data_IF_666936921282
#
_entry.id   IF_666936921282
#
_cell.length_a   1.000
_cell.length_b   1.000
_cell.length_c   1.000
_cell.angle_alpha   90.00
_cell.angle_beta   90.00
_cell.angle_gamma   90.00
#
_symmetry.space_group_name_H-M   'P 1'
#
loop_
_entity.id
_entity.type
_entity.pdbx_description
1 polymer ?
#
# COMPACT_ATOMS: atom_id res chain seq x y z
N UNK A 1 -22.93 3.75 26.08
CA UNK A 1 -23.46 2.76 25.27
C UNK A 1 -22.62 2.83 23.73
N UNK A 2 -21.26 2.00 23.61
CA UNK A 2 -20.58 1.71 22.72
C UNK A 2 -21.93 1.99 21.14
N UNK A 3 -22.19 2.82 20.47
CA UNK A 3 -22.98 2.85 19.47
C UNK A 3 -21.59 2.31 18.33
N UNK A 4 -22.12 1.01 17.67
CA UNK A 4 -21.82 1.05 16.51
C UNK A 4 -20.13 0.83 15.61
N UNK A 5 -19.90 -0.14 16.06
CA UNK A 5 -18.60 -0.50 15.81
C UNK A 5 -18.31 -1.89 14.59
N UNK A 6 -19.85 -1.29 13.27
CA UNK A 6 -19.55 -1.84 12.08
C UNK A 6 -19.40 -0.86 11.30
N UNK A 7 -18.24 -1.27 10.25
CA UNK A 7 -17.96 -0.37 9.07
C UNK A 7 -17.65 -0.83 7.86
N UNK A 8 -17.62 -0.71 6.87
CA UNK A 8 -16.78 -1.22 5.67
C UNK A 8 -15.40 -0.98 5.53
N UNK A 9 -14.84 -1.72 4.66
CA UNK A 9 -13.11 -1.36 4.02
C UNK A 9 -13.23 -1.62 2.47
N UNK A 10 -13.08 -0.66 1.77
CA UNK A 10 -13.04 -0.98 -0.09
C UNK A 10 -11.57 -0.45 -0.71
N UNK A 11 -10.95 -1.60 -0.79
CA UNK A 11 -10.07 -1.61 -1.49
C UNK A 11 -10.52 -1.11 -3.47
N UNK A 12 -9.58 -0.67 -3.86
CA UNK A 12 -9.83 -0.21 -5.17
C UNK A 12 -8.72 -0.81 -5.81
N UNK A 13 -8.01 -1.57 -6.54
CA UNK A 13 -6.88 -2.52 -7.27
C UNK A 13 -6.80 -2.42 -8.81
N UNK A 14 -6.05 -2.72 -9.42
CA UNK A 14 -5.69 -2.37 -10.83
C UNK A 14 -6.67 -3.13 -11.49
N UNK A 15 -7.01 -4.57 -11.15
CA UNK A 15 -7.66 -5.47 -11.41
C UNK A 15 -9.13 -6.03 -10.94
N UNK A 16 -9.29 -5.67 -9.72
CA UNK A 16 -10.16 -5.96 -8.75
C UNK A 16 -10.57 -4.72 -7.51
N UNK A 17 -11.66 -5.30 -7.38
CA UNK A 17 -11.92 -4.44 -5.42
C UNK A 17 -12.52 -5.23 -4.62
N UNK A 18 -12.25 -5.51 -3.58
CA UNK A 18 -13.03 -5.95 -2.39
C UNK A 18 -13.14 -4.92 -1.41
N UNK A 19 -14.47 -5.33 -1.27
CA UNK A 19 -15.46 -4.73 0.01
C UNK A 19 -15.01 -5.71 1.52
N UNK A 20 -15.09 -5.55 2.26
CA UNK A 20 -14.61 -5.97 3.84
C UNK A 20 -15.85 -5.63 4.73
N UNK A 21 -16.70 -5.76 5.31
CA UNK A 21 -17.19 -5.27 6.60
C UNK A 21 -16.63 -6.28 7.71
N UNK A 22 -16.22 -5.32 8.65
CA UNK A 22 -16.05 -5.20 10.06
C UNK A 22 -16.89 -5.20 11.18
N UNK A 23 -16.62 -5.79 12.41
CA UNK A 23 -17.27 -5.27 13.34
C UNK A 23 -16.10 -5.34 14.34
N UNK A 24 -16.25 -4.41 15.48
CA UNK A 24 -15.63 -4.66 17.13
C UNK A 24 -16.43 -4.31 18.03
N UNK A 25 -15.95 -5.47 18.53
CA UNK A 25 -16.29 -6.03 19.87
C UNK A 25 -16.42 -4.62 21.35
N UNK A 26 -16.33 -4.81 22.48
CA UNK A 26 -16.30 -4.25 23.51
C UNK A 26 -14.80 -4.58 23.45
N UNK A 27 -13.74 -5.04 23.43
CA UNK A 27 -12.43 -5.32 23.57
C UNK A 27 -11.51 -4.75 22.69
N UNK A 28 -12.44 -4.46 21.26
CA UNK A 28 -11.58 -3.77 20.59
C UNK A 28 -11.09 -5.03 19.77
N UNK A 29 -11.98 -6.08 19.41
CA UNK A 29 -11.44 -7.02 19.38
C UNK A 29 -12.33 -7.22 17.75
N UNK A 30 -11.52 -7.07 16.28
CA UNK A 30 -11.98 -7.04 15.04
C UNK A 30 -12.98 -8.44 14.66
N UNK A 31 -13.76 -8.53 14.13
CA UNK A 31 -14.76 -9.59 13.48
C UNK A 31 -14.96 -9.12 11.65
N UNK A 32 -14.49 -10.19 11.08
CA UNK A 32 -15.23 -10.07 9.58
C UNK A 32 -16.28 -10.25 9.72
N UNK A 33 -17.24 -9.42 9.06
CA UNK A 33 -18.74 -9.85 8.92
C UNK A 33 -19.00 -10.37 7.38
N UNK A 34 -18.40 -9.87 6.42
CA UNK A 34 -18.74 -10.35 5.33
C UNK A 34 -17.40 -9.88 4.41
N UNK A 35 -17.13 -10.35 3.07
CA UNK A 35 -16.06 -10.16 2.24
C UNK A 35 -16.80 -10.72 0.93
N UNK A 36 -16.32 -8.73 -0.16
CA UNK A 36 -16.90 -9.63 -1.25
C UNK A 36 -16.10 -9.38 -2.41
N UNK A 37 -15.02 -9.57 -3.31
CA UNK A 37 -14.28 -9.70 -4.55
C UNK A 37 -14.76 -9.89 -5.67
N UNK A 38 -14.41 -8.66 -6.18
CA UNK A 38 -15.05 -8.20 -7.76
C UNK A 38 -14.35 -7.92 -8.99
N UNK A 39 -14.42 -8.56 -10.15
CA UNK A 39 -13.37 -8.16 -10.86
C UNK A 39 -13.23 -6.39 -11.52
N UNK A 40 -12.68 -5.83 -11.83
CA UNK A 40 -12.57 -4.46 -12.18
C UNK A 40 -11.65 -3.63 -12.75
N UNK A 41 -11.48 -3.34 -14.35
CA UNK A 41 -10.25 -2.76 -14.80
C UNK A 41 -10.25 -1.22 -14.24
N UNK A 42 -9.36 -1.48 -12.98
CA UNK A 42 -9.56 -0.06 -12.06
C UNK A 42 -8.60 1.21 -12.76
N UNK A 43 -7.50 1.18 -12.64
CA UNK A 43 -6.63 2.12 -13.28
C UNK A 43 -5.29 1.86 -13.71
N UNK A 44 -4.69 2.64 -14.33
CA UNK A 44 -3.50 2.66 -14.86
C UNK A 44 -2.51 4.28 -14.79
N UNK A 45 -1.82 3.68 -13.89
CA UNK A 45 -1.26 5.09 -13.71
C UNK A 45 -2.08 6.39 -12.45
N UNK A 46 -1.82 7.23 -13.07
CA UNK A 46 -3.06 8.01 -12.52
C UNK A 46 -4.38 8.05 -13.29
N UNK A 47 -4.72 7.33 -14.27
CA UNK A 47 -5.89 7.24 -14.83
C UNK A 47 -6.70 5.99 -14.48
N UNK A 48 -8.36 6.61 -14.24
CA UNK A 48 -9.30 5.27 -14.37
C UNK A 48 -9.16 5.26 -16.22
N UNK A 49 -9.38 3.87 -15.62
CA UNK A 49 -9.84 3.05 -17.12
C UNK A 49 -10.85 3.05 -18.08
N UNK A 50 -12.23 2.96 -16.76
CA UNK A 50 -13.80 2.70 -16.76
C UNK A 50 -14.40 3.98 -16.64
N UNK A 51 -15.60 4.40 -16.81
CA UNK A 51 -16.48 5.44 -16.27
C UNK A 51 -16.90 4.68 -15.02
N UNK A 52 -16.99 5.78 -13.64
CA UNK A 52 -17.45 6.25 -12.74
C UNK A 52 -18.75 4.84 -12.02
N UNK A 53 -19.53 5.27 -13.32
CA UNK A 53 -20.60 4.12 -13.28
C UNK A 53 -20.29 2.20 -12.98
N UNK A 54 -19.09 2.35 -13.84
CA UNK A 54 -18.84 0.46 -13.93
C UNK A 54 -18.44 0.61 -12.18
N UNK A 55 -17.44 1.32 -11.73
CA UNK A 55 -17.11 1.23 -10.37
C UNK A 55 -18.30 1.22 -9.29
N UNK A 56 -19.24 2.42 -9.86
CA UNK A 56 -20.91 1.80 -9.13
C UNK A 56 -21.33 1.03 -9.15
N UNK A 57 -21.61 0.16 -9.85
CA UNK A 57 -22.10 -1.23 -10.50
C UNK A 57 -21.53 -2.34 -9.32
N UNK A 58 -20.11 -1.99 -9.47
CA UNK A 58 -19.44 -3.11 -8.67
C UNK A 58 -19.33 -3.24 -7.37
N UNK A 59 -19.58 -1.87 -7.32
CA UNK A 59 -19.58 -1.67 -5.44
C UNK A 59 -20.95 -2.17 -5.13
N UNK A 60 -22.21 -1.50 -5.90
CA UNK A 60 -23.14 -1.94 -6.00
C UNK A 60 -23.29 -3.43 -5.43
N UNK A 61 -22.92 -4.27 -6.35
CA UNK A 61 -23.05 -5.90 -6.17
C UNK A 61 -22.29 -6.32 -5.15
N UNK A 62 -21.10 -5.62 -4.69
CA UNK A 62 -20.06 -5.97 -3.00
C UNK A 62 -20.91 -5.53 -2.39
N UNK A 63 -21.43 -4.65 -2.42
CA UNK A 63 -22.49 -4.54 -1.24
C UNK A 63 -23.54 -5.14 -0.95
N UNK A 64 -24.27 -5.54 -1.70
CA UNK A 64 -25.22 -6.45 -1.70
C UNK A 64 -25.13 -7.86 -1.59
N UNK A 65 -23.77 -8.52 -1.82
CA UNK A 65 -23.13 -9.63 -1.41
C UNK A 65 -22.47 -9.43 0.10
N UNK A 66 -22.46 -8.27 0.33
CA UNK A 66 -21.48 -8.15 2.05
C UNK A 66 -22.38 -7.71 3.26
N UNK A 67 -23.82 -7.40 2.71
CA UNK A 67 -25.06 -7.66 3.14
C UNK A 67 -25.72 -8.61 3.33
N UNK A 68 -26.09 -9.12 2.47
CA UNK A 68 -27.16 -10.77 2.74
C UNK A 68 -26.13 -11.44 3.63
N UNK A 69 -24.53 -11.01 3.94
CA UNK A 69 -23.71 -12.22 4.99
C UNK A 69 -23.82 -11.38 5.85
N UNK A 70 -23.60 -10.37 6.18
CA UNK A 70 -23.99 -9.17 7.14
C UNK A 70 -24.96 -9.31 7.91
N UNK A 71 -26.68 -9.18 7.24
CA UNK A 71 -27.53 -8.79 7.86
C UNK A 71 -27.86 -7.29 7.93
N UNK A 72 -26.53 -6.46 7.76
CA UNK A 72 -26.60 -4.87 7.71
C UNK A 72 -26.42 -4.13 6.72
N UNK A 73 -27.13 -2.56 6.55
CA UNK A 73 -26.62 -2.09 5.77
C UNK A 73 -25.33 -1.35 5.86
N UNK A 74 -24.54 -0.93 4.94
CA UNK A 74 -23.12 -0.58 4.50
C UNK A 74 -23.54 1.25 4.77
N UNK A 75 -22.99 1.38 5.71
CA UNK A 75 -23.10 3.23 5.98
C UNK A 75 -22.58 4.12 5.60
N UNK A 76 -21.13 3.43 6.21
CA UNK A 76 -19.59 3.80 6.33
C UNK A 76 -18.77 3.45 6.07
N UNK A 77 -17.82 3.31 5.33
CA UNK A 77 -17.04 3.03 4.35
C UNK A 77 -15.23 3.74 4.71
N UNK A 78 -14.64 2.99 4.62
CA UNK A 78 -12.78 3.35 4.99
C UNK A 78 -12.20 2.63 3.46
N UNK A 79 -11.67 3.79 2.53
CA UNK A 79 -11.48 3.76 1.28
C UNK A 79 -9.65 3.86 1.21
N UNK A 80 -9.38 3.08 0.90
CA UNK A 80 -7.85 2.80 0.20
C UNK A 80 -7.47 3.51 -0.76
N UNK A 81 -6.63 4.78 -1.08
CA UNK A 81 -5.86 5.33 -1.84
C UNK A 81 -4.69 4.93 -2.32
N UNK A 82 -4.58 4.33 -3.51
CA UNK A 82 -4.02 3.76 -3.58
C UNK A 82 -2.46 4.31 -4.04
N UNK A 83 -1.28 3.87 -3.96
CA UNK A 83 -0.13 5.03 -4.50
C UNK A 83 0.31 5.29 -5.51
N UNK A 84 -1.09 4.75 -6.81
CA UNK A 84 -0.46 5.52 -7.93
C UNK A 84 -1.16 7.13 -7.79
N UNK A 85 -2.40 7.60 -6.48
CA UNK A 85 -2.95 8.65 -6.68
C UNK A 85 -2.84 9.60 -5.04
N UNK A 86 -1.38 9.11 -4.89
CA UNK A 86 -0.75 9.57 -3.72
C UNK A 86 0.52 10.16 -4.24
N UNK A 87 0.85 11.85 -3.33
CA UNK A 87 1.64 12.31 -3.49
C UNK A 87 2.55 11.92 -1.86
N UNK A 88 3.73 10.97 -1.42
CA UNK A 88 4.72 11.53 -0.46
C UNK A 88 5.55 12.43 -0.16
N UNK A 89 5.69 13.01 1.11
CA UNK A 89 6.57 14.52 1.03
C UNK A 89 7.29 14.26 1.92
N UNK A 90 8.41 14.07 2.00
CA UNK A 90 8.91 14.27 3.35
C UNK A 90 9.47 16.11 3.69
N UNK A 91 9.10 16.53 4.91
CA UNK A 91 9.30 17.80 5.33
C UNK A 91 9.81 17.58 6.92
N UNK A 92 10.64 18.49 6.34
CA UNK A 92 11.65 19.33 8.11
C UNK A 92 10.88 20.63 8.29
N UNK A 93 10.79 20.77 9.69
CA UNK A 93 10.32 21.80 10.24
C UNK A 93 10.45 22.21 11.66
N UNK A 94 11.16 23.44 12.02
CA UNK A 94 11.19 23.69 13.16
C UNK A 94 10.64 24.75 13.72
N UNK A 95 10.35 24.78 14.70
CA UNK A 95 9.56 25.43 15.93
C UNK A 95 10.15 25.87 16.92
N UNK A 96 10.53 27.22 17.69
CA UNK A 96 10.40 27.79 18.76
C UNK A 96 9.84 28.00 19.71
N UNK A 97 9.94 27.60 20.53
CA UNK A 97 8.99 27.79 22.10
C UNK A 97 9.35 29.59 22.19
N UNK A 98 8.75 29.96 23.26
CA UNK A 98 8.99 31.41 24.05
C UNK A 98 9.95 31.28 24.95
N UNK A 99 10.23 29.98 25.24
CA UNK A 99 11.25 29.41 26.31
C UNK A 99 11.62 28.30 26.98
N UNK A 100 12.05 27.40 27.69
CA UNK A 100 12.04 26.08 27.79
C UNK A 100 11.14 25.53 28.05
N UNK A 101 10.09 24.50 27.83
CA UNK A 101 8.53 23.70 28.40
C UNK A 101 9.44 22.43 28.13
N UNK A 102 8.07 21.87 28.91
CA UNK A 102 8.07 20.71 28.88
C UNK A 102 7.29 20.36 27.42
N UNK A 103 7.52 19.45 26.15
CA UNK A 103 6.95 19.10 25.20
C UNK A 103 5.64 18.45 25.58
N UNK A 104 4.52 18.76 24.85
CA UNK A 104 3.57 18.20 24.76
C UNK A 104 2.67 17.66 23.72
N UNK A 105 1.94 17.35 23.86
CA UNK A 105 1.26 16.22 22.60
C UNK A 105 0.52 17.01 21.35
N UNK A 106 -0.08 18.36 21.86
CA UNK A 106 -1.04 20.01 21.17
C UNK A 106 0.67 20.27 21.04
N UNK A 107 1.74 20.42 20.91
CA UNK A 107 2.65 21.18 20.74
C UNK A 107 3.10 20.58 19.33
N UNK A 108 3.13 19.09 19.37
CA UNK A 108 3.36 18.23 18.25
C UNK A 108 2.36 18.34 17.38
N UNK A 109 1.24 18.75 17.59
CA UNK A 109 0.11 18.79 16.50
C UNK A 109 0.00 20.12 15.90
N UNK A 110 0.56 21.15 16.78
CA UNK A 110 0.73 22.54 15.88
C UNK A 110 1.72 22.28 15.03
N UNK A 111 2.63 21.96 15.21
CA UNK A 111 4.12 21.53 13.99
C UNK A 111 3.49 20.87 12.87
N UNK A 112 2.98 19.96 13.15
CA UNK A 112 2.44 19.05 12.29
C UNK A 112 1.37 19.30 11.43
N UNK A 113 0.35 20.52 11.85
CA UNK A 113 -0.62 21.31 11.04
C UNK A 113 0.27 22.22 10.40
N UNK A 114 1.59 22.76 11.27
CA UNK A 114 2.37 23.89 9.81
C UNK A 114 2.76 23.18 9.15
N UNK A 115 3.54 21.89 9.26
CA UNK A 115 4.17 21.24 8.31
C UNK A 115 3.49 20.87 7.51
N UNK A 116 1.94 20.57 7.28
CA UNK A 116 1.01 19.97 6.11
C UNK A 116 0.31 21.33 5.58
N UNK A 117 0.81 22.45 5.91
CA UNK A 117 0.26 23.67 4.74
C UNK A 117 1.36 23.55 3.36
N UNK A 118 1.10 23.26 2.40
CA UNK A 118 1.89 23.38 1.35
C UNK A 118 1.14 24.32 0.21
N UNK A 119 2.03 25.03 -0.75
CA UNK A 119 1.57 25.99 -1.66
C UNK A 119 0.93 25.22 -2.96
N UNK A 120 0.10 25.78 -3.46
CA UNK A 120 -0.20 24.53 -4.70
C UNK A 120 -0.58 23.37 -4.26
N UNK A 121 -1.07 23.38 -3.21
CA UNK A 121 -1.55 22.12 -3.12
C UNK A 121 -3.24 21.74 -3.56
N UNK A 122 -3.88 22.42 -3.84
CA UNK A 122 -5.39 22.26 -3.62
C UNK A 122 -5.83 21.66 -4.75
N UNK A 123 -5.27 20.65 -5.42
CA UNK A 123 -5.54 19.62 -6.12
C UNK A 123 -5.61 17.98 -4.88
N UNK A 124 -5.08 18.58 -4.05
CA UNK A 124 -4.46 17.42 -3.49
C UNK A 124 -5.43 17.60 -1.91
N UNK A 125 -5.49 16.04 -1.07
CA UNK A 125 -6.17 16.62 0.50
C UNK A 125 -4.87 15.45 1.17
N UNK A 126 -4.57 16.25 2.42
CA UNK A 126 -3.47 15.61 3.21
C UNK A 126 -4.63 14.04 3.91
N UNK A 127 -3.94 12.86 3.62
CA UNK A 127 -5.07 11.89 4.04
C UNK A 127 -4.07 11.31 5.37
N UNK A 128 -2.65 11.64 5.38
CA UNK A 128 -2.06 11.33 6.82
C UNK A 128 -0.40 12.35 7.10
N UNK A 129 0.07 12.28 8.42
CA UNK A 129 0.82 13.18 8.65
C UNK A 129 1.37 12.24 9.61
N UNK A 130 2.39 11.98 9.76
CA UNK A 130 3.52 10.93 10.98
C UNK A 130 4.32 11.65 11.39
N UNK A 131 5.35 11.65 12.51
CA UNK A 131 6.66 12.31 12.38
C UNK A 131 7.15 11.44 12.65
N UNK A 132 8.08 10.86 11.77
CA UNK A 132 9.47 10.13 11.19
C UNK A 132 10.52 10.34 12.55
N UNK A 133 11.17 11.42 12.61
CA UNK A 133 11.77 11.90 13.98
C UNK A 133 11.54 13.33 14.16
N UNK A 134 12.73 13.22 15.59
CA UNK A 134 12.42 14.39 16.27
C UNK A 134 14.01 14.48 16.59
N UNK A 135 14.81 16.07 16.91
CA UNK A 135 15.42 16.66 17.08
C UNK A 135 15.40 17.49 18.18
N UNK A 136 16.12 17.94 19.56
CA UNK A 136 16.34 18.58 20.19
C UNK A 136 17.04 19.61 20.87
N UNK A 137 17.39 20.58 20.41
CA UNK A 137 18.72 21.37 20.74
C UNK A 137 19.72 20.97 20.13
N UNK A 138 20.45 20.81 20.30
CA UNK A 138 21.93 19.99 20.01
C UNK A 138 22.12 18.70 20.36
N UNK A 139 20.77 18.09 20.93
CA UNK A 139 20.49 16.98 21.09
C UNK A 139 20.42 15.45 19.60
N UNK A 140 20.43 14.63 19.63
CA UNK A 140 20.92 13.40 19.06
C UNK A 140 18.88 13.66 18.45
N UNK A 141 18.71 12.51 17.53
CA UNK A 141 17.62 12.28 16.93
C UNK A 141 16.68 11.36 17.71
N UNK A 142 15.84 11.49 17.71
CA UNK A 142 14.63 10.57 18.98
C UNK A 142 13.26 10.19 17.78
N UNK A 143 12.83 9.23 18.36
CA UNK A 143 11.51 8.94 18.09
C UNK A 143 10.72 9.38 18.97
N UNK A 144 10.24 10.01 20.47
CA UNK A 144 9.56 10.51 21.05
C UNK A 144 10.48 11.97 21.78
N UNK A 145 9.67 12.30 21.75
CA UNK A 145 9.75 13.84 22.61
C UNK A 145 9.03 14.23 23.55
N UNK A 146 7.91 13.72 23.68
CA UNK A 146 7.14 14.01 24.45
C UNK A 146 7.40 13.80 26.24
N UNK A 147 7.01 15.24 27.02
CA UNK A 147 7.83 15.38 28.21
C UNK A 147 9.08 15.61 28.27
N UNK A 148 9.55 15.95 27.27
CA UNK A 148 11.19 16.24 27.09
C UNK A 148 11.35 17.46 27.57
N UNK A 149 11.80 18.65 28.16
CA UNK A 149 12.48 19.81 28.04
C UNK A 149 13.30 20.33 27.25
N UNK A 150 12.34 21.43 26.39
CA UNK A 150 13.23 21.89 25.29
C UNK A 150 12.85 23.48 24.85
N UNK A 151 13.73 24.18 24.42
CA UNK A 151 13.05 25.51 24.17
C UNK A 151 12.97 25.71 22.41
N UNK A 152 13.30 24.47 21.43
CA UNK A 152 13.36 24.59 20.46
C UNK A 152 12.79 22.83 19.92
N UNK A 153 12.20 22.59 19.15
CA UNK A 153 11.77 21.25 18.11
C UNK A 153 12.26 21.40 16.83
N UNK A 154 13.03 20.47 16.39
CA UNK A 154 13.14 20.21 14.68
C UNK A 154 12.33 18.86 14.58
N UNK A 155 11.07 19.10 13.73
CA UNK A 155 10.17 17.65 13.29
C UNK A 155 11.37 16.80 12.07
N UNK A 156 10.92 16.07 11.62
CA UNK A 156 10.90 15.00 10.09
C UNK A 156 9.83 14.69 10.22
N UNK A 157 8.74 14.85 8.74
CA UNK A 157 7.27 14.94 9.13
C UNK A 157 7.49 13.77 7.54
N UNK A 158 6.56 12.55 7.53
CA UNK A 158 6.24 11.94 6.33
C UNK A 158 4.52 12.11 6.26
N UNK A 159 4.48 12.95 4.86
CA UNK A 159 3.12 13.46 4.75
C UNK A 159 2.79 12.68 3.32
N UNK A 160 1.39 11.98 3.60
CA UNK A 160 0.79 11.41 2.64
C UNK A 160 -0.27 12.25 1.82
N UNK A 161 -0.50 12.80 0.47
CA UNK A 161 -1.73 13.60 0.17
C UNK A 161 -2.37 12.67 -0.95
N UNK A 162 -3.23 12.56 -0.87
CA UNK A 162 -4.42 11.97 -1.99
C UNK A 162 -4.54 12.82 -3.13
N UNK A 163 -4.91 12.63 -4.29
CA UNK A 163 -5.02 13.55 -5.56
C UNK A 163 -6.72 13.53 -5.43
N UNK A 164 -7.08 14.69 -5.48
CA UNK A 164 -8.63 15.05 -5.70
C UNK A 164 -9.32 14.19 -6.55
N UNK A 165 -8.35 14.04 -7.83
CA UNK A 165 -9.63 13.29 -8.68
C UNK A 165 -9.71 11.67 -8.23
N UNK A 166 -8.99 11.57 -7.93
CA UNK A 166 -9.09 10.04 -7.36
C UNK A 166 -10.56 9.82 -6.16
N UNK A 167 -10.51 10.94 -5.06
CA UNK A 167 -11.33 11.30 -4.22
C UNK A 167 -13.04 11.60 -5.21
N UNK A 168 -12.83 12.62 -5.72
CA UNK A 168 -13.91 12.75 -6.66
C UNK A 168 -14.36 11.92 -7.17
N UNK A 169 -13.93 10.79 -7.83
CA UNK A 169 -14.43 9.60 -8.94
C UNK A 169 -15.33 8.08 -8.07
N UNK A 170 -14.11 8.27 -6.31
CA UNK A 170 -14.73 7.27 -5.50
C UNK A 170 -16.09 7.61 -4.90
N UNK A 171 -15.92 9.27 -4.62
CA UNK A 171 -16.83 9.97 -3.59
C UNK A 171 -18.15 9.34 -4.47
N UNK A 172 -18.20 9.88 -6.01
CA UNK A 172 -19.48 10.10 -6.96
C UNK A 172 -19.84 8.34 -6.91
N UNK A 173 -18.80 7.37 -7.06
CA UNK A 173 -19.50 6.35 -6.85
C UNK A 173 -19.83 5.46 -5.63
N UNK A 174 -19.53 5.84 -4.36
CA UNK A 174 -20.06 5.61 -3.50
C UNK A 174 -21.24 5.76 -2.86
N UNK A 175 -21.32 7.39 -3.14
CA UNK A 175 -22.97 8.12 -3.29
C UNK A 175 -23.69 7.85 -4.17
N UNK A 176 -23.41 7.33 -5.45
CA UNK A 176 -24.64 6.40 -6.16
C UNK A 176 -25.00 5.09 -5.58
N UNK A 177 -24.19 4.45 -4.74
CA UNK A 177 -24.48 3.43 -3.88
C UNK A 177 -25.43 3.63 -2.46
N UNK A 178 -25.47 4.81 -2.14
CA UNK A 178 -26.40 4.71 -1.31
C UNK A 178 -25.36 5.05 0.19
N UNK A 179 -24.24 5.23 0.16
CA UNK A 179 -22.95 5.48 1.09
C UNK A 179 -22.66 7.34 1.18
N UNK A 180 -22.67 7.30 2.49
CA UNK A 180 -22.64 8.60 2.61
C UNK A 180 -21.53 9.10 3.70
N UNK A 181 -21.00 8.28 4.54
CA UNK A 181 -19.73 8.30 5.34
C UNK A 181 -18.56 8.07 4.88
N UNK A 182 -17.48 8.81 4.14
CA UNK A 182 -16.30 7.88 3.85
C UNK A 182 -15.24 8.88 4.40
N UNK A 183 -14.00 7.64 4.76
CA UNK A 183 -12.48 8.27 4.98
C UNK A 183 -11.67 7.69 4.11
N UNK A 184 -10.96 8.51 3.80
CA UNK A 184 -9.84 7.49 3.09
C UNK A 184 -8.41 7.72 4.00
N UNK A 185 -7.71 6.72 3.33
CA UNK A 185 -6.16 6.20 4.16
C UNK A 185 -5.60 5.66 3.12
N UNK A 186 -3.97 5.65 3.21
CA UNK A 186 -3.49 5.60 2.21
C UNK A 186 -3.44 3.73 2.11
N UNK A 187 -3.70 2.96 1.00
CA UNK A 187 -3.66 1.69 0.84
C UNK A 187 -2.04 1.16 1.24
N UNK A 188 -1.13 2.21 0.45
CA UNK A 188 0.55 1.74 0.86
C UNK A 188 1.08 1.58 2.01
N UNK A 189 0.40 2.22 2.76
CA UNK A 189 0.87 2.68 4.43
C UNK A 189 0.68 1.99 4.89
N UNK A 190 -0.46 1.43 4.93
CA UNK A 190 -1.43 0.63 5.85
C UNK A 190 -1.42 -0.72 5.44
N UNK A 191 -0.94 -1.14 4.66
CA UNK A 191 -0.13 -2.60 4.29
C UNK A 191 1.47 -2.75 4.90
N UNK A 192 2.33 -2.12 4.40
CA UNK A 192 3.07 -1.71 5.04
C UNK A 192 3.47 -1.67 7.18
N UNK A 193 2.41 -1.13 7.25
CA UNK A 193 2.26 -1.43 8.55
C UNK A 193 1.42 -2.25 9.33
N UNK A 194 0.36 -3.14 8.14
CA UNK A 194 0.33 -4.58 8.55
C UNK A 194 1.43 -5.32 8.56
N UNK A 195 2.29 -5.48 7.93
CA UNK A 195 2.88 -6.32 7.74
C UNK A 195 4.45 -6.27 8.93
N UNK A 196 5.01 -4.74 9.04
CA UNK A 196 5.76 -4.56 10.09
C UNK A 196 5.57 -3.76 11.35
N UNK A 197 4.64 -3.70 11.40
CA UNK A 197 4.05 -3.07 12.88
C UNK A 197 4.51 -4.65 13.79
N UNK A 198 4.73 -3.90 15.22
CA UNK A 198 5.12 -5.07 16.28
C UNK A 198 6.29 -6.22 15.38
N UNK A 199 6.74 -6.54 14.28
CA UNK A 199 8.26 -7.47 13.80
C UNK A 199 9.49 -6.90 14.04
N UNK A 200 9.79 -7.82 14.08
CA UNK A 200 11.63 -7.52 14.32
C UNK A 200 12.31 -7.28 13.22
N UNK A 201 11.82 -6.46 11.87
CA UNK A 201 12.16 -6.41 10.80
C UNK A 201 13.32 -5.77 10.66
N UNK A 202 14.10 -5.52 11.43
CA UNK A 202 15.62 -4.64 11.82
C UNK A 202 15.55 -3.96 10.09
N UNK A 203 16.46 -2.87 10.45
CA UNK A 203 16.69 -1.49 9.31
C UNK A 203 15.74 -0.97 9.13
N UNK A 204 15.86 -0.39 7.52
CA UNK A 204 14.61 0.08 7.39
C UNK A 204 13.63 -0.68 6.33
N UNK A 205 12.57 -1.55 6.86
CA UNK A 205 12.42 -2.07 5.73
C UNK A 205 11.40 -1.82 4.52
N UNK A 206 11.23 -2.12 3.34
CA UNK A 206 10.70 -2.15 2.32
C UNK A 206 9.73 -2.57 1.91
N UNK A 207 8.20 -2.33 2.01
CA UNK A 207 7.19 -3.17 1.43
C UNK A 207 7.10 -2.90 -0.43
N UNK A 208 7.14 -4.28 -1.13
CA UNK A 208 7.06 -3.62 -2.41
C UNK A 208 5.49 -4.98 -2.59
N UNK A 209 4.60 -4.15 -3.20
CA UNK A 209 3.64 -4.20 -3.80
C UNK A 209 3.45 -4.76 -5.49
N UNK A 210 3.78 -6.09 -6.01
CA UNK A 210 3.32 -6.10 -7.29
C UNK A 210 2.28 -6.24 -7.58
N UNK A 211 1.72 -5.51 -7.78
CA UNK A 211 -0.46 -5.50 -8.58
C UNK A 211 -0.22 -5.66 -9.73
N UNK A 212 -1.33 -6.04 -10.71
CA UNK A 212 -1.74 -6.22 -11.88
C UNK A 212 -1.38 -5.17 -13.08
N UNK A 213 -1.23 -3.70 -13.03
CA UNK A 213 -0.92 -3.04 -13.79
C UNK A 213 0.00 -2.11 -13.70
N UNK A 214 0.29 -1.98 -11.89
CA UNK A 214 1.27 -1.36 -11.72
C UNK A 214 1.88 -1.88 -9.82
N UNK A 215 3.04 -1.39 -9.24
CA UNK A 215 3.66 -1.80 -8.25
C UNK A 215 3.88 -0.37 -7.11
N UNK A 216 2.99 -0.79 -6.09
CA UNK A 216 3.66 0.61 -5.00
C UNK A 216 4.86 0.20 -3.86
N UNK A 217 5.33 0.68 -3.63
CA UNK A 217 6.41 0.80 -2.66
C UNK A 217 6.30 2.00 -1.25
N UNK A 218 7.10 1.17 -0.32
CA UNK A 218 6.91 1.99 0.66
C UNK A 218 8.50 1.49 2.11
N UNK A 219 9.51 2.66 1.70
CA UNK A 219 10.47 2.11 3.22
C UNK A 219 10.08 2.91 4.39
N UNK A 220 9.79 1.86 5.21
CA UNK A 220 9.00 2.00 6.75
C UNK A 220 10.53 2.90 7.53
N UNK A 221 10.18 4.37 8.03
CA UNK A 221 11.06 5.02 8.86
C UNK A 221 10.46 5.51 9.91
N UNK A 222 11.44 5.44 11.13
CA UNK A 222 10.49 5.79 12.63
C UNK A 222 8.39 4.98 12.24
N UNK A 223 8.29 6.11 12.65
CA UNK A 223 6.47 6.29 12.48
C UNK A 223 6.17 6.29 11.36
N UNK A 224 6.74 6.49 10.31
CA UNK A 224 6.41 7.13 8.74
C UNK A 224 7.22 6.20 7.99
N UNK A 225 7.36 7.17 6.53
CA UNK A 225 8.55 6.53 5.52
C UNK A 225 9.28 7.96 5.41
N UNK A 226 10.26 6.81 4.85
CA UNK A 226 11.63 7.47 4.21
C UNK A 226 11.30 8.15 2.56
N UNK A 227 10.26 7.11 2.36
CA UNK A 227 9.70 6.85 0.85
C UNK A 227 9.02 6.39 0.65
N UNK A 228 8.14 6.80 -0.09
CA UNK A 228 6.81 5.79 -1.05
C UNK A 228 6.27 6.23 -2.03
N UNK A 229 5.69 5.32 -2.93
CA UNK A 229 5.38 5.73 -4.20
C UNK A 229 5.22 4.45 -5.50
N UNK A 230 4.74 4.84 -6.16
CA UNK A 230 4.52 4.14 -7.27
C UNK A 230 5.03 4.00 -8.67
N UNK A 231 5.24 2.77 -9.35
CA UNK A 231 6.22 2.27 -10.21
C UNK A 231 4.72 1.67 -11.86
N UNK A 232 4.58 2.26 -12.34
CA UNK A 232 3.29 1.66 -13.96
C UNK A 232 3.86 0.84 -14.01
N UNK A 233 4.33 -0.52 -13.42
CA UNK A 233 5.00 -1.76 -13.89
C UNK A 233 4.39 -2.73 -12.84
N UNK A 234 3.75 -3.70 -13.82
CA UNK A 234 3.44 -4.68 -12.69
C UNK A 234 2.95 -6.17 -13.40
N UNK A 235 2.44 -7.12 -13.37
CA UNK A 235 2.41 -8.10 -13.67
C UNK A 235 2.11 -8.19 -15.14
N UNK A 236 0.62 -7.72 -15.70
CA UNK A 236 0.33 -7.38 -16.83
C UNK A 236 1.65 -7.04 -17.58
N UNK A 237 2.41 -6.08 -17.77
CA UNK A 237 3.44 -6.16 -18.52
C UNK A 237 4.03 -7.53 -18.77
N UNK A 238 4.34 -8.30 -17.86
CA UNK A 238 5.14 -9.51 -18.04
C UNK A 238 4.45 -10.05 -18.94
N UNK A 239 3.06 -9.82 -18.74
CA UNK A 239 1.84 -11.08 -20.01
C UNK A 239 2.03 -10.44 -20.98
N UNK A 240 1.77 -8.70 -21.09
CA UNK A 240 2.25 -8.19 -22.37
C UNK A 240 3.18 -8.47 -22.76
N UNK A 241 4.52 -8.93 -22.73
CA UNK A 241 5.82 -9.28 -23.10
C UNK A 241 5.76 -10.50 -23.67
N UNK A 242 5.20 -11.35 -22.65
CA UNK A 242 5.19 -12.95 -23.61
C UNK A 242 4.58 -12.81 -24.63
N UNK A 243 3.04 -12.02 -24.62
CA UNK A 243 2.07 -12.29 -25.23
C UNK A 243 2.48 -11.41 -26.68
N UNK A 244 3.59 -10.53 -26.78
CA UNK A 244 4.18 -9.87 -28.11
C UNK A 244 5.14 -10.34 -28.69
N UNK A 245 6.43 -11.39 -27.70
CA UNK A 245 7.44 -11.91 -28.04
C UNK A 245 7.03 -13.59 -28.39
N UNK A 246 6.10 -13.81 -27.99
CA UNK A 246 5.46 -15.51 -28.31
C UNK A 246 4.58 -15.74 -28.76
N UNK A 247 3.81 -14.63 -29.83
CA UNK A 247 3.01 -14.21 -30.48
C UNK A 247 1.15 -14.96 -30.03
N UNK A 248 1.32 -14.72 -28.81
CA UNK A 248 -0.01 -15.22 -28.22
C UNK A 248 -1.01 -14.56 -27.52
N UNK A 249 -2.28 -14.83 -27.50
CA UNK A 249 -3.15 -14.30 -27.14
C UNK A 249 -2.40 -14.13 -25.06
N UNK A 250 -2.76 -13.01 -25.46
CA UNK A 250 -2.83 -12.37 -23.69
C UNK A 250 -3.34 -13.06 -22.32
N UNK A 251 -4.80 -13.68 -22.17
CA UNK A 251 -4.92 -14.57 -21.85
C UNK A 251 -4.08 -15.84 -21.53
N UNK A 252 -3.58 -16.42 -22.69
CA UNK A 252 -2.48 -17.32 -22.64
C UNK A 252 -1.54 -17.16 -22.31
N UNK A 253 -0.88 -15.79 -22.32
CA UNK A 253 0.20 -14.85 -21.52
C UNK A 253 0.36 -15.34 -19.90
N UNK A 254 -0.91 -14.54 -19.66
CA UNK A 254 -1.51 -14.67 -17.92
C UNK A 254 -1.49 -16.32 -17.77
N UNK A 255 -1.72 -17.09 -18.01
CA UNK A 255 -1.86 -18.27 -17.68
C UNK A 255 -0.01 -18.54 -17.97
N UNK A 256 0.51 -18.78 -18.67
CA UNK A 256 2.24 -19.23 -19.05
C UNK A 256 2.66 -18.58 -17.73
N UNK A 257 2.19 -17.39 -17.65
CA UNK A 257 3.46 -16.98 -16.75
C UNK A 257 2.90 -17.30 -14.93
N UNK A 258 2.23 -18.12 -14.67
CA UNK A 258 1.78 -18.72 -13.53
C UNK A 258 3.11 -19.95 -13.14
N UNK A 259 3.30 -20.57 -14.51
CA UNK A 259 3.61 -21.55 -14.63
C UNK A 259 4.88 -21.60 -14.71
N UNK A 260 5.23 -20.46 -14.88
CA UNK A 260 7.08 -19.89 -14.96
C UNK A 260 7.75 -19.89 -14.05
N UNK A 261 9.17 -20.88 -13.65
CA UNK A 261 10.03 -21.02 -12.84
C UNK A 261 11.34 -20.58 -13.31
N UNK A 262 11.60 -18.78 -12.77
CA UNK A 262 13.06 -18.57 -12.84
C UNK A 262 14.12 -19.56 -12.50
N UNK A 263 13.59 -20.39 -11.57
CA UNK A 263 15.19 -20.82 -10.55
C UNK A 263 15.39 -22.36 -11.68
N UNK A 264 14.68 -22.43 -12.97
CA UNK A 264 14.86 -23.64 -13.28
C UNK A 264 16.26 -23.14 -14.45
N UNK A 265 17.72 -23.93 -14.03
CA UNK A 265 18.49 -23.85 -15.11
C UNK A 265 17.99 -24.46 -16.75
N UNK A 266 17.18 -24.16 -17.20
CA UNK A 266 16.88 -25.12 -18.49
C UNK A 266 18.06 -26.11 -19.27
N UNK A 267 17.54 -27.06 -19.58
CA UNK A 267 17.94 -28.11 -20.69
C UNK A 267 18.01 -27.40 -21.74
N UNK A 268 18.26 -27.71 -23.04
CA UNK A 268 17.80 -27.03 -24.34
C UNK A 268 16.13 -27.81 -24.75
N UNK A 269 16.34 -28.45 -24.11
CA UNK A 269 15.04 -29.19 -24.58
C UNK A 269 13.70 -29.38 -23.82
N UNK A 270 13.92 -28.42 -22.61
CA UNK A 270 12.94 -27.93 -21.38
C UNK A 270 11.83 -26.98 -22.33
N UNK A 271 10.46 -27.49 -21.84
CA UNK A 271 9.46 -26.51 -22.35
C UNK A 271 8.29 -26.52 -21.45
N UNK A 272 7.65 -25.18 -21.38
CA UNK A 272 6.29 -24.89 -21.00
C UNK A 272 5.26 -25.25 -21.33
N UNK A 273 4.16 -25.68 -21.49
CA UNK A 273 2.86 -26.33 -22.18
C UNK A 273 2.08 -24.81 -22.22
N UNK A 274 2.27 -24.58 -23.35
CA UNK A 274 0.82 -23.39 -23.52
C UNK A 274 0.23 -23.71 -24.65
N UNK A 275 -1.63 -22.80 -24.70
CA UNK A 275 -2.37 -22.80 -25.30
C UNK A 275 -1.52 -22.73 -26.98
N UNK A 276 -1.72 -23.33 -27.77
CA UNK A 276 -1.37 -23.16 -29.32
C UNK A 276 0.04 -23.55 -29.49
N UNK A 277 0.64 -24.60 -28.43
CA UNK A 277 2.00 -25.37 -28.79
C UNK A 277 3.10 -24.80 -27.54
N UNK A 278 3.88 -26.01 -26.89
CA UNK A 278 5.16 -25.78 -26.09
C UNK A 278 5.98 -24.47 -26.57
N UNK A 279 6.44 -24.00 -25.75
CA UNK A 279 7.13 -23.12 -25.61
C UNK A 279 8.63 -23.14 -24.57
N UNK A 280 9.67 -22.75 -25.79
CA UNK A 280 10.72 -23.47 -24.61
C UNK A 280 11.01 -22.35 -23.45
N UNK A 281 11.46 -23.08 -22.43
CA UNK A 281 12.13 -22.35 -20.87
C UNK A 281 12.77 -21.48 -20.79
N UNK A 282 13.90 -21.06 -21.80
CA UNK A 282 14.81 -20.39 -21.75
C UNK A 282 14.13 -18.78 -22.60
N UNK A 283 13.24 -19.25 -23.54
CA UNK A 283 12.58 -17.55 -23.82
C UNK A 283 11.43 -16.95 -22.79
N UNK A 284 11.00 -18.01 -22.07
CA UNK A 284 9.76 -17.75 -21.69
C UNK A 284 10.81 -16.53 -20.73
N UNK A 285 11.86 -17.57 -19.82
CA UNK A 285 12.19 -17.15 -18.40
C UNK A 285 13.11 -15.78 -19.21
N UNK A 286 13.81 -16.09 -20.02
CA UNK A 286 14.44 -14.68 -20.42
C UNK A 286 13.72 -13.50 -20.71
N UNK A 287 12.43 -13.51 -20.98
CA UNK A 287 11.41 -12.71 -21.43
C UNK A 287 10.90 -11.95 -20.27
N UNK A 288 10.69 -12.92 -19.07
CA UNK A 288 10.53 -12.21 -17.84
C UNK A 288 11.70 -11.81 -17.00
N UNK A 289 13.06 -12.13 -17.28
CA UNK A 289 14.00 -11.44 -16.31
C UNK A 289 14.51 -10.04 -16.72
N UNK A 290 14.41 -9.63 -17.92
CA UNK A 290 14.57 -8.62 -19.15
C UNK A 290 13.51 -7.78 -18.13
N UNK A 291 12.33 -7.92 -18.01
CA UNK A 291 10.77 -7.51 -17.37
C UNK A 291 11.51 -6.95 -15.88
N UNK A 292 11.88 -8.00 -15.14
CA UNK A 292 11.86 -7.69 -13.80
C UNK A 292 13.20 -6.83 -13.26
N UNK A 293 14.62 -7.00 -14.44
CA UNK A 293 15.88 -6.04 -14.49
C UNK A 293 15.36 -4.78 -14.61
N UNK A 294 14.46 -4.44 -15.87
CA UNK A 294 14.44 -3.14 -15.61
C UNK A 294 13.13 -2.43 -14.89
N UNK A 295 12.23 -3.17 -14.07
CA UNK A 295 12.20 -2.45 -12.89
C UNK A 295 12.59 -2.50 -11.61
N UNK A 296 13.35 -3.31 -11.67
CA UNK A 296 14.74 -3.16 -10.55
C UNK A 296 15.29 -1.78 -10.31
N UNK A 297 15.66 -1.77 -11.84
CA UNK A 297 16.73 -0.32 -11.65
C UNK A 297 15.69 0.90 -12.01
N UNK A 298 13.96 0.53 -12.10
CA UNK A 298 13.38 1.76 -11.69
C UNK A 298 13.37 2.07 -10.29
N UNK A 299 13.20 0.93 -9.26
CA UNK A 299 12.40 0.77 -7.93
C UNK A 299 14.11 0.88 -7.27
N UNK A 300 15.05 0.93 -7.98
CA UNK A 300 16.47 1.45 -6.94
C UNK A 300 16.72 2.90 -7.28
N UNK A 301 16.13 3.70 -8.28
CA UNK A 301 16.10 4.84 -8.19
C UNK A 301 15.18 5.63 -7.46
N UNK A 302 14.00 5.01 -7.18
CA UNK A 302 13.37 5.53 -6.72
C UNK A 302 13.42 5.16 -4.55
N UNK A 303 13.99 4.22 -4.55
CA UNK A 303 14.28 3.96 -3.45
C UNK A 303 15.93 4.83 -2.83
N UNK A 304 16.48 5.63 -3.92
CA UNK A 304 17.28 6.44 -3.69
C UNK A 304 17.28 7.53 -3.09
N UNK A 305 15.85 8.21 -3.66
CA UNK A 305 15.15 9.08 -2.99
C UNK A 305 14.77 9.31 -1.53
N UNK A 306 14.80 8.24 -0.68
CA UNK A 306 14.77 8.41 0.80
C UNK A 306 16.15 8.26 1.62
N UNK A 307 15.52 8.02 2.80
CA UNK A 307 17.07 8.21 3.57
C UNK A 307 16.81 6.82 4.46
N UNK A 308 17.90 6.07 4.76
CA UNK A 308 17.91 4.81 5.53
C UNK A 308 17.86 3.61 4.52
N UNK A 309 18.55 3.68 3.56
CA UNK A 309 18.47 2.90 2.30
C UNK A 309 19.58 2.01 2.45
N UNK A 310 20.43 2.14 3.77
CA UNK A 310 21.75 1.74 3.70
C UNK A 310 21.62 0.63 4.44
N UNK A 311 22.57 -0.16 4.69
CA UNK A 311 23.23 -1.70 5.41
C UNK A 311 22.09 -2.15 6.13
N UNK A 312 21.48 -3.47 5.97
CA UNK A 312 20.61 -3.91 6.49
C UNK A 312 18.80 -3.93 5.97
N UNK A 313 19.15 -3.17 4.99
CA UNK A 313 17.48 -3.10 4.31
C UNK A 313 17.14 -3.79 3.52
N UNK A 314 16.03 -4.64 4.04
CA UNK A 314 15.62 -5.76 2.69
C UNK A 314 14.02 -5.27 2.50
N UNK A 315 13.52 -6.01 1.33
CA UNK A 315 12.75 -5.83 0.36
C UNK A 315 11.42 -6.94 0.77
N UNK A 316 10.25 -6.42 1.10
CA UNK A 316 9.40 -7.47 1.15
C UNK A 316 8.36 -7.86 0.37
N UNK A 317 8.67 -8.63 -0.77
CA UNK A 317 7.67 -8.83 -1.81
C UNK A 317 6.33 -9.71 -1.10
N UNK A 318 5.09 -8.37 -2.19
CA UNK A 318 3.61 -8.77 -1.41
C UNK A 318 3.13 -8.45 -3.18
N UNK A 319 1.64 -8.82 -3.38
CA UNK A 319 1.33 -8.78 -4.15
C UNK A 319 1.06 -10.02 -5.45
N UNK A 320 0.05 -10.02 -5.89
CA UNK A 320 -0.71 -11.17 -7.15
C UNK A 320 0.26 -10.41 -8.57
N UNK A 321 0.80 -9.92 -8.63
CA UNK A 321 1.62 -9.23 -10.57
C UNK A 321 2.80 -10.58 -10.44
N UNK A 322 3.77 -10.36 -9.36
CA UNK A 322 4.98 -11.62 -9.13
C UNK A 322 4.86 -12.23 -8.45
N UNK A 323 4.01 -12.95 -7.44
CA UNK A 323 4.24 -13.79 -5.98
C UNK A 323 3.98 -15.41 -7.23
N UNK A 324 3.51 -14.83 -8.22
CA UNK A 324 3.20 -16.59 -8.61
C UNK A 324 4.60 -17.05 -8.95
N UNK A 325 5.00 -15.90 -9.91
CA UNK A 325 6.70 -16.50 -10.61
C UNK A 325 7.84 -17.32 -9.59
N UNK A 326 7.86 -18.67 -9.72
CA UNK A 326 8.98 -19.36 -8.97
C UNK A 326 10.21 -18.37 -9.24
N UNK A 327 10.82 -18.23 -8.25
CA UNK A 327 12.21 -17.51 -8.30
C UNK A 327 12.32 -15.43 -8.82
N UNK A 328 11.29 -15.27 -8.52
CA UNK A 328 11.10 -13.61 -9.30
C UNK A 328 11.80 -13.13 -8.06
N UNK A 329 11.67 -13.42 -6.73
CA UNK A 329 12.18 -12.80 -5.45
C UNK A 329 13.68 -12.65 -5.85
N UNK A 330 14.44 -13.68 -6.22
CA UNK A 330 15.87 -13.77 -6.73
C UNK A 330 16.01 -12.96 -7.70
N UNK A 331 15.39 -12.78 -8.41
CA UNK A 331 16.02 -12.02 -9.65
C UNK A 331 15.90 -10.92 -9.28
N UNK A 332 14.68 -10.12 -8.78
CA UNK A 332 15.07 -8.96 -8.10
C UNK A 332 15.66 -8.59 -6.88
N UNK A 333 16.19 -9.49 -5.81
CA UNK A 333 17.46 -9.58 -5.03
C UNK A 333 18.55 -8.80 -5.72
N UNK A 334 19.01 -9.85 -7.24
CA UNK A 334 19.96 -9.58 -8.22
C UNK A 334 20.01 -8.11 -8.74
N UNK A 335 18.76 -7.55 -8.92
CA UNK A 335 18.85 -6.40 -9.32
C UNK A 335 18.54 -5.20 -8.74
N UNK A 336 18.10 -5.61 -8.01
CA UNK A 336 17.88 -4.02 -6.36
C UNK A 336 19.32 -4.29 -5.83
N UNK A 337 20.04 -5.51 -5.80
CA UNK A 337 21.48 -5.44 -4.66
C UNK A 337 20.88 -5.25 -3.07
N UNK A 338 19.50 -5.76 -2.68
CA UNK A 338 19.22 -5.87 -1.19
C UNK A 338 18.23 -7.34 -1.20
N UNK A 339 18.63 -8.06 -0.08
CA UNK A 339 17.75 -9.24 0.03
C UNK A 339 16.09 -8.86 -0.11
N UNK A 340 15.79 -10.24 -1.12
CA UNK A 340 14.43 -9.62 -1.05
C UNK A 340 13.22 -10.94 -0.55
N UNK A 341 12.81 -11.31 -0.12
CA UNK A 341 11.84 -11.64 0.64
C UNK A 341 10.28 -12.10 1.20
N UNK A 342 9.45 -12.88 0.04
CA UNK A 342 8.06 -13.16 -0.17
C UNK A 342 7.55 -12.97 1.44
N UNK A 343 6.75 -12.04 1.54
CA UNK A 343 5.80 -12.10 3.25
C UNK A 343 5.23 -13.28 3.32
N UNK A 344 4.68 -13.74 2.43
CA UNK A 344 4.08 -15.30 3.09
C UNK A 344 5.12 -16.48 3.83
N UNK A 345 6.66 -16.11 3.26
CA UNK A 345 7.97 -16.82 4.02
C UNK A 345 8.14 -16.02 4.85
N UNK A 346 8.33 -14.50 4.98
CA UNK A 346 8.72 -13.58 6.27
C UNK A 346 7.42 -13.41 7.40
N UNK A 347 6.64 -13.62 7.30
CA UNK A 347 5.41 -12.96 8.28
C UNK A 347 4.76 -14.50 8.78
N UNK A 348 4.67 -15.14 8.96
CA UNK A 348 3.75 -16.52 9.34
C UNK A 348 2.75 -15.92 10.14
N UNK A 349 1.19 -15.91 9.68
CA UNK A 349 0.14 -15.78 10.35
C UNK A 349 -0.60 -14.65 9.64
N UNK A 350 0.25 -14.47 8.74
CA UNK A 350 -0.16 -12.97 8.58
C UNK A 350 -0.70 -12.88 7.27
N UNK A 351 -1.53 -12.37 6.48
CA UNK A 351 -2.56 -12.38 4.97
C UNK A 351 -1.56 -13.00 3.60
N UNK A 352 -1.71 -13.71 2.91
CA UNK A 352 -1.51 -13.94 2.06
C UNK A 352 -0.86 -12.76 0.99
N UNK A 353 -0.32 -12.77 0.07
CA UNK A 353 0.41 -11.85 -0.59
C UNK A 353 -1.08 -10.93 -1.04
N UNK A 354 -1.49 -11.86 -2.23
CA UNK A 354 -2.63 -11.52 -2.91
C UNK A 354 -3.90 -10.02 -2.14
N UNK A 355 -4.30 -10.61 -0.63
CA UNK A 355 -4.27 -9.94 0.06
C UNK A 355 -3.98 -8.80 0.94
N UNK A 356 -3.02 -8.57 1.08
CA UNK A 356 -1.66 -7.53 2.15
C UNK A 356 -2.54 -6.31 2.07
N UNK A 357 -2.91 -5.56 1.21
CA UNK A 357 -3.40 -4.55 0.88
C UNK A 357 -4.81 -4.57 1.68
N UNK A 358 -5.80 -5.33 1.33
CA UNK A 358 -6.56 -5.15 2.29
C UNK A 358 -6.71 -5.44 3.75
N UNK A 359 -6.13 -6.43 3.95
CA UNK A 359 -5.78 -7.03 4.95
C UNK A 359 -5.33 -5.46 6.30
N UNK A 360 -4.28 -4.86 5.43
CA UNK A 360 -3.28 -3.30 6.17
C UNK A 360 -4.95 -2.69 6.15
N UNK A 361 -5.84 -2.25 5.30
CA UNK A 361 -6.80 -1.46 5.08
C UNK A 361 -7.95 -2.11 6.40
N UNK A 362 -8.05 -3.22 6.79
CA UNK A 362 -8.98 -3.68 7.78
C UNK A 362 -7.80 -3.17 8.93
N UNK A 363 -6.91 -3.43 9.24
CA UNK A 363 -6.07 -3.31 10.47
C UNK A 363 -6.47 -1.57 10.96
N UNK A 364 -5.95 -0.69 9.84
CA UNK A 364 -5.83 0.93 9.89
C UNK A 364 -7.24 1.17 10.64
N UNK A 365 -8.64 0.67 9.63
CA UNK A 365 -9.57 1.75 10.13
C UNK A 365 -10.05 0.65 11.26
N UNK A 366 -9.66 -0.41 11.66
CA UNK A 366 -9.96 -0.77 12.92
C UNK A 366 -9.18 -0.34 14.06
N UNK A 367 -7.85 0.30 13.99
CA UNK A 367 -7.29 1.28 14.43
C UNK A 367 -7.87 2.66 14.55
N UNK A 368 -8.53 2.74 13.74
CA UNK A 368 -8.82 4.67 14.08
C UNK A 368 -10.19 4.86 14.68
N UNK A 369 -10.87 2.97 14.46
CA UNK A 369 -12.14 3.18 15.54
C UNK A 369 -12.25 3.05 17.05
N UNK A 370 -11.32 2.23 17.11
CA UNK A 370 -10.51 1.92 18.48
C UNK A 370 -10.32 3.61 19.04
N UNK A 371 -9.60 4.18 18.36
CA UNK A 371 -8.48 6.10 18.98
C UNK A 371 -10.50 6.51 18.95
N UNK A 372 -11.20 6.58 17.57
CA UNK A 372 -12.17 7.52 17.82
C UNK A 372 -13.03 7.03 18.87
N UNK A 373 -13.39 5.51 19.48
CA UNK A 373 -14.26 5.10 20.38
C UNK A 373 -13.57 5.55 21.96
N UNK A 374 -12.04 6.08 22.50
CA UNK A 374 -11.65 6.33 23.23
C UNK A 374 -11.10 7.91 23.41
N UNK A 375 -12.05 8.41 22.46
CA UNK A 375 -11.49 9.59 22.50
C UNK A 375 -9.83 10.22 22.61
N UNK A 376 -9.15 9.72 21.80
CA UNK A 376 -7.44 9.69 21.27
C UNK A 376 -7.36 9.59 20.12
N UNK A 377 -7.45 11.68 19.94
CA UNK A 377 -6.99 11.87 18.95
C UNK A 377 -5.79 11.61 18.26
N UNK A 378 -5.21 10.72 18.05
CA UNK A 378 -3.77 10.44 17.95
C UNK A 378 -3.44 11.12 16.24
N UNK A 379 -2.69 12.22 15.89
CA UNK A 379 -2.26 12.44 15.27
C UNK A 379 -1.00 11.86 14.95
N UNK A 380 -0.90 10.61 14.51
CA UNK A 380 0.15 9.76 13.91
C UNK A 380 1.52 11.04 12.95
#
# INVERSE_FOLDING_TARGET
MLKRNRVAVLEIGTGKIILTAIGLDKNGKVSLCGKSRREFSGYYGERFLDDVSVLSEEIKKAAEEVQAVSGEKIKEVFVGAPAAFCAHIIRDMSYRFGGRKKITFDDIKKVSEMASVIEGSERYTLIESAAVSYILGEGGETSNCIGVTASEIRCRFSLIYMDNSFKAFADKALKDCGIKKVTYISECASEARYYFDGEEVGGTPVLLDAGMSGSQYAASYGRGFSVMGYIPVGGAHISGDLSEKLDMEFSSAELLKKRINLNLHPLSKDFYPAEGGDVPVDNCNDIVRKRLDGFSAKLVKELEKGRGYENNTKVYLTGGGYGYIKGADKVLEEGIGLEVRPVGEAFTGKAKAEEGASAGLVKEAARRLIYESEGIYRFE
#
